data_IF_948441466370
#
_entry.id   IF_948441466370
#
_cell.length_a   1.000
_cell.length_b   1.000
_cell.length_c   1.000
_cell.angle_alpha   90.00
_cell.angle_beta   90.00
_cell.angle_gamma   90.00
#
_symmetry.space_group_name_H-M   'P 1'
#
loop_
_entity.id
_entity.type
_entity.pdbx_description
1 polymer ?
#
# COMPACT_ATOMS: atom_id res chain seq x y z
N UNK A 1 -53.78 -4.31 37.99
CA UNK A 1 -54.80 -3.22 37.69
C UNK A 1 -54.94 -3.12 35.98
N UNK A 2 -56.07 -3.20 35.60
CA UNK A 2 -55.79 -2.41 34.48
C UNK A 2 -56.21 -0.69 34.23
N UNK A 3 -56.23 -0.01 33.14
CA UNK A 3 -56.53 0.18 31.94
C UNK A 3 -55.49 1.17 30.90
N UNK A 4 -55.17 1.00 29.87
CA UNK A 4 -55.84 1.40 28.61
C UNK A 4 -56.22 2.88 28.63
N UNK A 5 -55.82 3.72 27.59
CA UNK A 5 -56.43 4.78 26.84
C UNK A 5 -55.58 4.84 25.38
N UNK A 6 -56.33 4.82 24.44
CA UNK A 6 -56.56 5.32 22.74
C UNK A 6 -56.82 6.78 22.70
N UNK A 7 -56.15 7.77 21.89
CA UNK A 7 -56.92 8.73 21.26
C UNK A 7 -56.81 8.22 19.82
N UNK A 8 -57.51 7.99 19.18
CA UNK A 8 -57.59 8.04 17.28
C UNK A 8 -58.16 9.28 17.29
N UNK A 9 -57.09 9.95 15.90
CA UNK A 9 -57.34 10.89 15.22
C UNK A 9 -57.82 11.10 14.25
N UNK A 10 -59.04 10.77 13.26
CA UNK A 10 -59.36 10.62 12.43
C UNK A 10 -59.44 11.80 11.58
N UNK A 11 -59.13 12.43 10.38
CA UNK A 11 -59.41 13.54 10.01
C UNK A 11 -58.99 12.59 7.89
N UNK A 12 -60.31 12.94 7.34
CA UNK A 12 -60.54 12.59 6.17
C UNK A 12 -60.54 13.96 5.44
N UNK A 13 -61.00 13.50 3.79
CA UNK A 13 -60.95 14.29 2.59
C UNK A 13 -59.86 15.25 2.10
N UNK A 14 -59.77 15.33 1.18
CA UNK A 14 -60.69 15.09 -0.16
C UNK A 14 -59.54 15.31 -1.59
N UNK A 15 -60.13 14.21 -2.30
CA UNK A 15 -59.32 14.58 -3.82
C UNK A 15 -59.45 15.19 -4.46
N UNK A 16 -58.81 15.76 -5.43
CA UNK A 16 -58.83 16.29 -6.55
C UNK A 16 -58.37 15.64 -7.86
N UNK A 17 -59.01 15.47 -8.87
CA UNK A 17 -58.11 14.64 -10.00
C UNK A 17 -57.68 15.74 -10.95
N UNK A 18 -56.90 15.90 -11.87
CA UNK A 18 -56.33 16.91 -12.52
C UNK A 18 -55.80 15.99 -13.63
N UNK A 19 -56.48 15.70 -15.00
CA UNK A 19 -55.83 15.43 -16.01
C UNK A 19 -54.25 16.67 -16.65
N UNK A 20 -53.26 15.96 -16.85
CA UNK A 20 -52.52 16.86 -17.48
C UNK A 20 -50.90 16.15 -17.83
N UNK A 21 -51.39 16.18 -19.73
CA UNK A 21 -51.11 16.04 -20.42
C UNK A 21 -49.59 14.70 -21.27
N UNK A 22 -49.30 14.37 -22.11
CA UNK A 22 -48.32 13.46 -22.45
C UNK A 22 -47.40 14.62 -22.55
N UNK A 23 -46.05 13.47 -22.25
CA UNK A 23 -44.59 14.14 -21.98
C UNK A 23 -44.18 14.04 -23.68
N UNK A 24 -44.14 15.09 -23.88
CA UNK A 24 -42.89 15.03 -25.41
C UNK A 24 -41.84 14.10 -25.08
N UNK A 25 -41.04 13.68 -26.26
CA UNK A 25 -40.26 12.69 -26.43
C UNK A 25 -39.15 13.26 -26.06
N UNK A 26 -38.20 13.16 -24.75
CA UNK A 26 -36.69 14.00 -24.64
C UNK A 26 -36.02 14.12 -26.64
N UNK A 27 -35.74 15.61 -26.90
CA UNK A 27 -35.19 15.34 -28.08
C UNK A 27 -33.50 14.95 -27.94
N UNK A 28 -33.27 14.30 -29.31
CA UNK A 28 -32.17 13.86 -29.47
C UNK A 28 -30.81 15.25 -28.64
N UNK A 29 -30.42 14.64 -28.19
CA UNK A 29 -29.00 15.24 -27.23
C UNK A 29 -28.16 14.92 -28.43
N UNK A 30 -27.78 16.15 -28.91
CA UNK A 30 -26.34 15.78 -30.20
C UNK A 30 -25.39 14.88 -29.67
N UNK A 31 -24.86 13.24 -29.89
CA UNK A 31 -24.09 12.74 -30.42
C UNK A 31 -23.17 14.09 -30.16
N UNK A 32 -22.75 14.03 -29.10
CA UNK A 32 -20.87 14.73 -29.37
C UNK A 32 -19.98 14.07 -30.16
N UNK A 33 -19.74 14.56 -31.54
CA UNK A 33 -18.80 13.93 -31.95
C UNK A 33 -17.98 13.06 -31.47
N UNK A 34 -17.73 12.06 -30.94
CA UNK A 34 -16.61 11.09 -30.81
C UNK A 34 -15.59 11.63 -31.29
N UNK A 35 -14.74 12.73 -30.98
CA UNK A 35 -13.20 12.88 -31.84
C UNK A 35 -12.10 11.31 -31.79
N UNK A 36 -12.51 10.58 -32.91
CA UNK A 36 -11.68 9.91 -33.83
C UNK A 36 -9.84 10.57 -33.50
N UNK A 37 -9.50 10.09 -32.43
CA UNK A 37 -8.07 10.24 -32.43
C UNK A 37 -7.43 10.06 -33.70
N UNK A 38 -7.11 11.51 -34.38
CA UNK A 38 -6.42 10.67 -35.91
C UNK A 38 -5.22 9.49 -35.93
N UNK A 39 -4.91 8.74 -36.65
CA UNK A 39 -3.60 7.69 -36.52
C UNK A 39 -2.48 8.65 -35.79
N UNK A 40 -2.35 9.79 -36.60
CA UNK A 40 -0.76 10.41 -35.87
C UNK A 40 -0.70 10.87 -34.66
N UNK A 41 -2.19 10.94 -33.98
CA UNK A 41 -1.85 11.16 -32.19
C UNK A 41 -1.85 9.78 -31.65
N UNK A 42 -2.31 8.64 -32.09
CA UNK A 42 -1.82 7.46 -31.65
C UNK A 42 -0.56 6.95 -31.52
N UNK A 43 0.57 7.16 -32.29
CA UNK A 43 2.11 7.18 -32.32
C UNK A 43 2.97 8.52 -31.82
N UNK A 44 3.08 8.93 -30.45
CA UNK A 44 4.15 8.56 -29.55
C UNK A 44 4.20 8.60 -28.43
N UNK A 45 3.07 6.96 -27.98
CA UNK A 45 2.59 7.14 -26.41
C UNK A 45 3.40 5.01 -26.39
N UNK A 46 4.02 4.87 -27.38
CA UNK A 46 4.38 3.42 -27.73
C UNK A 46 5.88 3.11 -27.51
N UNK A 47 6.90 4.40 -27.38
CA UNK A 47 8.60 4.33 -27.40
C UNK A 47 8.79 4.43 -25.55
N UNK A 48 7.96 4.40 -24.64
CA UNK A 48 8.71 3.74 -23.23
C UNK A 48 8.42 2.71 -22.74
N UNK A 49 9.09 1.68 -22.84
CA UNK A 49 8.58 0.58 -21.67
C UNK A 49 8.35 1.16 -20.21
N UNK A 50 7.48 1.56 -20.19
CA UNK A 50 6.92 2.04 -18.29
C UNK A 50 7.22 0.50 -18.02
N UNK A 51 8.04 -0.01 -17.59
CA UNK A 51 7.67 -1.47 -16.90
C UNK A 51 7.14 -0.95 -15.41
N UNK A 52 5.31 -1.64 -15.85
CA UNK A 52 4.83 -1.30 -14.66
C UNK A 52 5.54 -1.66 -13.03
N UNK A 53 5.33 -0.57 -11.73
CA UNK A 53 5.71 -0.75 -11.31
C UNK A 53 5.26 -1.93 -10.63
N UNK A 54 6.00 -3.11 -9.72
CA UNK A 54 5.61 -4.27 -9.93
C UNK A 54 4.40 -4.42 -8.90
N UNK A 55 3.55 -4.82 -9.68
CA UNK A 55 1.76 -4.93 -9.05
C UNK A 55 2.20 -5.20 -7.88
N UNK A 56 1.10 -4.55 -7.11
CA UNK A 56 1.43 -4.57 -5.95
C UNK A 56 0.73 -5.71 -4.90
N UNK A 57 1.26 -6.95 -4.95
CA UNK A 57 1.19 -8.45 -3.95
C UNK A 57 1.18 -7.48 -2.69
N UNK A 58 0.57 -7.98 -1.78
CA UNK A 58 0.68 -7.74 -0.44
C UNK A 58 2.02 -8.32 0.38
N UNK A 59 2.75 -8.02 0.53
CA UNK A 59 3.50 -8.33 1.10
C UNK A 59 3.39 -9.30 2.39
N UNK A 60 4.28 -10.61 2.44
CA UNK A 60 4.01 -11.96 3.26
C UNK A 60 3.88 -11.49 4.66
N UNK A 61 2.99 -11.83 5.16
CA UNK A 61 2.48 -11.51 6.90
C UNK A 61 4.03 -11.78 7.78
N UNK A 62 4.36 -13.06 7.14
CA UNK A 62 6.21 -13.63 7.82
C UNK A 62 6.80 -14.21 6.40
N UNK A 63 8.12 -13.43 6.74
CA UNK A 63 9.17 -14.53 5.76
C UNK A 63 10.22 -15.62 6.79
N UNK A 64 10.65 -16.30 6.54
CA UNK A 64 11.48 -17.37 6.73
C UNK A 64 12.91 -17.25 5.89
N UNK A 65 13.76 -17.25 7.41
CA UNK A 65 15.20 -17.37 6.78
C UNK A 65 16.53 -18.28 7.50
N UNK A 66 15.80 -19.55 7.13
CA UNK A 66 16.29 -20.74 8.32
C UNK A 66 15.57 -21.04 9.25
N UNK A 67 16.46 -20.28 10.15
CA UNK A 67 15.45 -20.74 11.82
C UNK A 67 14.83 -19.24 12.26
N UNK A 68 14.92 -17.76 11.88
CA UNK A 68 14.35 -16.88 12.42
C UNK A 68 13.38 -16.21 11.01
N UNK A 69 11.76 -16.70 12.24
CA UNK A 69 10.91 -16.19 11.62
C UNK A 69 10.57 -14.32 11.65
N UNK A 70 10.75 -13.93 10.55
CA UNK A 70 10.62 -12.33 10.59
C UNK A 70 9.15 -12.02 10.61
N UNK A 71 8.23 -11.42 11.20
CA UNK A 71 6.92 -10.88 10.63
C UNK A 71 7.13 -9.28 10.74
N UNK A 72 6.26 -9.26 9.38
CA UNK A 72 5.52 -7.97 9.12
C UNK A 72 5.25 -7.04 10.37
N UNK A 73 5.94 -5.58 10.85
CA UNK A 73 5.02 -4.71 11.62
C UNK A 73 4.93 -3.53 11.21
N UNK A 74 5.26 -3.20 9.94
CA UNK A 74 5.16 -1.85 9.37
C UNK A 74 5.13 -1.90 7.71
N UNK A 75 3.96 -1.03 7.24
CA UNK A 75 3.93 -0.89 5.91
C UNK A 75 3.59 0.27 5.15
N UNK A 76 4.25 0.82 4.43
CA UNK A 76 4.33 2.30 4.40
C UNK A 76 4.67 2.58 2.67
N UNK A 77 5.29 3.90 2.74
CA UNK A 77 5.81 4.78 1.40
C UNK A 77 6.31 6.41 2.36
N UNK A 78 7.21 7.19 1.80
CA UNK A 78 7.65 8.12 1.75
C UNK A 78 8.24 8.35 3.22
N UNK A 79 8.44 7.43 3.96
CA UNK A 79 9.30 7.48 4.86
C UNK A 79 10.20 5.99 5.08
N UNK A 80 11.88 6.08 5.85
CA UNK A 80 11.96 4.99 6.17
C UNK A 80 12.43 5.29 7.69
N UNK A 81 12.72 4.11 8.09
CA UNK A 81 13.38 3.63 9.32
C UNK A 81 14.51 4.84 10.27
N UNK A 82 14.45 5.46 11.19
CA UNK A 82 15.63 5.99 12.02
C UNK A 82 16.35 5.18 12.07
N UNK A 83 17.50 5.04 11.59
CA UNK A 83 18.94 4.09 11.89
C UNK A 83 19.93 5.01 13.20
N UNK A 84 19.09 6.26 13.71
CA UNK A 84 19.76 6.78 15.15
C UNK A 84 19.08 6.35 16.23
N UNK A 85 18.02 6.07 16.17
CA UNK A 85 16.57 5.52 16.86
C UNK A 85 16.63 4.18 17.54
N UNK A 86 16.80 3.65 18.75
CA UNK A 86 17.90 4.61 20.25
C UNK A 86 18.42 3.43 20.39
N UNK A 87 19.83 3.33 19.43
CA UNK A 87 20.80 2.22 20.18
C UNK A 87 21.78 1.45 19.22
N UNK A 88 21.24 1.83 18.27
CA UNK A 88 21.57 0.91 16.83
C UNK A 88 23.04 1.49 16.39
N UNK A 89 23.83 0.84 17.26
CA UNK A 89 25.30 0.50 16.91
C UNK A 89 26.14 0.17 15.87
N UNK A 90 25.26 -0.70 15.08
CA UNK A 90 25.46 -1.95 13.79
C UNK A 90 24.21 -1.90 13.04
N UNK A 91 24.42 -1.46 11.70
CA UNK A 91 23.48 -1.04 11.07
C UNK A 91 24.38 -2.12 9.71
N UNK A 92 23.36 -3.22 8.82
CA UNK A 92 24.01 -3.05 7.65
C UNK A 92 23.09 -3.31 6.84
N UNK A 93 23.53 -2.47 5.72
CA UNK A 93 22.54 -1.91 4.35
C UNK A 93 22.90 -2.95 3.43
N UNK A 94 22.23 -3.64 2.15
CA UNK A 94 22.63 -4.23 1.10
C UNK A 94 21.74 -3.69 -0.51
N UNK A 95 22.25 -3.16 -0.90
CA UNK A 95 21.04 -2.64 -2.58
C UNK A 95 20.75 -4.29 -3.08
N UNK A 96 19.65 -4.58 -3.19
CA UNK A 96 19.05 -5.33 -3.98
C UNK A 96 18.54 -4.75 -5.76
N UNK A 97 18.93 -5.31 -7.03
CA UNK A 97 18.60 -4.73 -7.97
C UNK A 97 16.73 -4.64 -8.06
N UNK A 98 16.30 -3.43 -8.70
CA UNK A 98 15.31 -3.42 -8.89
C UNK A 98 14.12 -3.56 -10.09
N UNK A 99 14.85 -4.67 -10.69
CA UNK A 99 14.49 -5.84 -11.28
C UNK A 99 13.68 -6.99 -10.32
N UNK A 100 14.21 -6.97 -9.58
CA UNK A 100 14.19 -8.05 -8.14
C UNK A 100 12.31 -7.94 -7.76
N UNK A 101 11.49 -8.83 -7.73
CA UNK A 101 10.13 -8.73 -7.66
C UNK A 101 9.78 -8.87 -6.32
N UNK A 102 9.10 -7.86 -5.40
CA UNK A 102 9.13 -7.66 -3.95
C UNK A 102 9.10 -8.74 -3.11
N UNK A 103 8.53 -9.87 -3.39
CA UNK A 103 8.68 -10.98 -2.38
C UNK A 103 9.85 -11.73 -2.44
N UNK A 104 10.48 -11.68 -3.53
CA UNK A 104 12.02 -12.08 -3.12
C UNK A 104 13.05 -10.91 -2.86
N UNK A 105 12.87 -9.67 -3.07
CA UNK A 105 13.69 -8.51 -2.32
C UNK A 105 13.36 -8.90 -0.83
N UNK A 106 12.26 -9.09 -0.84
CA UNK A 106 11.62 -9.21 1.07
C UNK A 106 12.62 -10.81 1.88
N UNK A 107 12.47 -11.60 0.82
CA UNK A 107 13.08 -13.13 1.33
C UNK A 107 14.50 -12.86 0.95
N UNK A 108 15.43 -12.04 0.57
CA UNK A 108 16.43 -11.39 -0.18
C UNK A 108 16.92 -10.72 1.26
N UNK A 109 16.56 -9.79 1.87
CA UNK A 109 16.73 -9.18 2.68
C UNK A 109 16.69 -9.91 4.02
N UNK A 110 15.55 -10.92 4.29
CA UNK A 110 15.46 -11.91 5.31
C UNK A 110 16.74 -12.66 5.20
N UNK A 111 17.00 -13.73 4.57
CA UNK A 111 18.66 -13.88 4.21
C UNK A 111 19.60 -13.64 4.87
N UNK A 112 19.77 -11.78 4.38
CA UNK A 112 20.66 -10.94 4.74
C UNK A 112 20.62 -10.86 5.96
N UNK A 113 19.82 -10.46 6.61
CA UNK A 113 19.65 -10.25 7.98
C UNK A 113 20.39 -11.63 8.96
N UNK A 114 19.77 -12.65 8.59
CA UNK A 114 19.96 -14.01 9.30
C UNK A 114 21.54 -14.95 8.91
N UNK A 115 22.35 -14.05 8.13
CA UNK A 115 23.76 -14.68 7.70
C UNK A 115 24.75 -13.90 8.45
N UNK A 116 24.13 -13.33 9.06
CA UNK A 116 25.27 -12.23 9.82
C UNK A 116 26.41 -12.86 10.98
N UNK A 117 27.17 -13.17 11.17
CA UNK A 117 27.60 -13.99 12.59
C UNK A 117 26.90 -13.80 13.81
N UNK A 118 26.77 -12.56 14.30
CA UNK A 118 25.94 -12.23 15.37
C UNK A 118 24.18 -11.99 15.44
N UNK A 119 23.64 -12.37 14.02
CA UNK A 119 22.21 -12.24 13.75
C UNK A 119 21.38 -10.65 13.96
N UNK A 120 21.30 -10.49 12.65
CA UNK A 120 20.21 -9.31 12.83
C UNK A 120 18.73 -9.57 13.24
N UNK A 121 18.20 -8.73 14.02
CA UNK A 121 16.77 -9.23 14.56
C UNK A 121 15.68 -8.65 13.59
N UNK A 122 16.29 -7.18 13.09
CA UNK A 122 15.31 -6.81 12.55
C UNK A 122 15.34 -6.35 11.41
N UNK A 123 14.81 -5.49 10.27
CA UNK A 123 15.05 -5.02 9.00
C UNK A 123 14.22 -4.50 8.65
N UNK A 124 14.45 -2.86 8.13
CA UNK A 124 14.06 -2.29 6.81
C UNK A 124 13.94 -2.81 5.68
N UNK A 125 12.93 -2.98 4.75
CA UNK A 125 13.27 -2.80 2.90
C UNK A 125 12.57 -1.63 2.15
N UNK A 126 12.86 -1.09 1.46
CA UNK A 126 12.45 -0.14 0.87
C UNK A 126 12.83 0.23 -0.49
N UNK A 127 11.52 0.31 -1.45
CA UNK A 127 11.86 0.52 -3.10
C UNK A 127 12.39 2.07 -3.06
N UNK A 128 13.39 2.12 -3.77
CA UNK A 128 13.95 3.86 -3.88
C UNK A 128 14.11 4.13 -5.37
N UNK A 129 13.46 5.00 -5.85
CA UNK A 129 13.51 5.54 -7.11
C UNK A 129 14.04 7.05 -7.08
N UNK A 130 15.51 7.11 -6.95
CA UNK A 130 15.72 8.82 -6.57
C UNK A 130 15.52 9.72 -7.95
N UNK A 131 15.06 9.06 -9.23
CA UNK A 131 14.64 9.90 -10.40
C UNK A 131 13.62 9.02 -11.50
N UNK A 132 12.95 10.09 -12.01
CA UNK A 132 11.89 9.07 -12.73
C UNK A 132 12.46 8.98 -13.74
N UNK A 133 14.07 8.35 -13.95
CA UNK A 133 14.19 7.83 -15.17
C UNK A 133 14.85 6.75 -15.02
N UNK A 134 15.77 6.47 -13.65
CA UNK A 134 16.13 5.41 -13.41
C UNK A 134 15.28 3.86 -12.93
N UNK A 135 15.98 2.91 -13.01
CA UNK A 135 15.67 1.58 -12.83
C UNK A 135 15.84 2.29 -11.34
N UNK A 136 14.93 1.48 -10.42
CA UNK A 136 14.93 2.07 -9.15
C UNK A 136 15.66 0.57 -8.26
N UNK A 137 15.96 1.02 -7.09
CA UNK A 137 16.16 -0.12 -6.42
C UNK A 137 16.32 -0.39 -5.22
N UNK A 138 16.02 -1.58 -4.66
CA UNK A 138 15.35 -2.14 -3.01
C UNK A 138 16.72 -1.73 -2.02
N UNK A 139 16.06 -1.67 -1.20
CA UNK A 139 17.52 -1.14 0.01
C UNK A 139 16.89 -1.93 0.78
N UNK A 140 17.67 -2.63 1.69
CA UNK A 140 17.18 -3.46 2.72
C UNK A 140 18.59 -2.99 4.04
N UNK A 141 17.97 -2.23 5.06
CA UNK A 141 18.80 -2.39 6.22
C UNK A 141 18.55 -3.19 7.62
N UNK A 142 19.50 -3.86 8.00
CA UNK A 142 18.93 -4.94 9.15
C UNK A 142 19.80 -4.27 10.27
N UNK A 143 18.97 -4.73 11.40
CA UNK A 143 19.24 -4.00 12.87
C UNK A 143 19.56 -5.14 13.74
N UNK A 144 20.51 -5.06 14.85
CA UNK A 144 20.85 -5.88 15.50
C UNK A 144 19.68 -6.15 16.74
N UNK A 145 18.53 -5.10 16.86
CA UNK A 145 17.75 -4.88 18.21
C UNK A 145 16.23 -5.13 17.26
N UNK A 146 15.85 -6.18 18.06
CA UNK A 146 14.33 -6.57 17.75
C UNK A 146 13.40 -4.97 17.85
N UNK A 147 12.72 -4.94 16.95
CA UNK A 147 11.94 -3.33 17.04
C UNK A 147 11.01 -3.54 16.25
N UNK A 148 9.81 -3.24 16.98
CA UNK A 148 8.31 -3.02 16.41
C UNK A 148 7.48 -1.99 16.86
N UNK A 149 7.92 -1.21 17.20
CA UNK A 149 7.87 0.81 16.88
C UNK A 149 7.66 1.26 15.48
N UNK A 150 6.77 1.72 15.03
CA UNK A 150 6.24 2.04 13.86
C UNK A 150 6.63 3.81 14.36
N UNK A 151 6.87 4.73 14.68
CA UNK A 151 7.00 5.83 15.01
C UNK A 151 8.56 5.34 14.56
N UNK A 152 9.52 5.02 14.74
CA UNK A 152 10.88 5.10 13.82
C UNK A 152 10.92 5.23 12.03
N UNK A 153 9.97 5.05 11.68
CA UNK A 153 9.78 5.31 10.23
C UNK A 153 9.33 6.51 10.19
N UNK A 154 10.19 7.94 10.69
CA UNK A 154 10.10 9.07 10.74
C UNK A 154 10.92 9.84 9.58
N UNK A 155 12.17 9.16 9.23
CA UNK A 155 12.98 9.89 8.29
C UNK A 155 12.41 10.37 6.96
N UNK A 156 12.03 11.67 6.09
CA UNK A 156 11.64 12.06 5.11
C UNK A 156 12.08 11.12 4.10
N UNK A 157 11.57 10.24 3.19
CA UNK A 157 12.04 9.54 1.49
C UNK A 157 11.28 9.57 0.77
N UNK A 158 10.62 10.71 -0.19
CA UNK A 158 9.36 10.69 -0.81
C UNK A 158 9.86 9.76 -1.95
N UNK A 159 10.67 9.33 -2.21
CA UNK A 159 11.12 8.58 -3.24
C UNK A 159 11.23 7.33 -3.13
N UNK A 160 10.78 6.93 -1.66
CA UNK A 160 10.67 5.18 -1.20
C UNK A 160 9.40 4.62 -1.30
N UNK A 161 8.85 3.65 -1.97
CA UNK A 161 8.26 2.99 -1.72
C UNK A 161 7.60 1.95 -2.58
N UNK A 162 7.62 1.14 -2.41
CA UNK A 162 6.85 0.58 -1.13
C UNK A 162 7.88 0.11 -0.05
N UNK A 163 7.78 0.54 1.11
CA UNK A 163 8.32 0.69 2.23
C UNK A 163 8.09 -0.50 3.49
N UNK A 164 8.42 -1.59 3.93
CA UNK A 164 8.32 -2.65 5.11
C UNK A 164 9.32 -2.88 6.34
N UNK A 165 8.88 -2.96 7.05
CA UNK A 165 9.70 -3.48 8.38
C UNK A 165 9.14 -4.62 8.70
N UNK A 166 10.42 -5.43 9.16
CA UNK A 166 9.79 -6.82 9.60
C UNK A 166 11.04 -7.01 11.10
N UNK A 167 10.26 -7.62 11.86
CA UNK A 167 11.37 -8.01 12.83
C UNK A 167 11.55 -9.86 13.57
N UNK A 168 12.09 -10.16 13.95
CA UNK A 168 12.11 -11.49 14.68
C UNK A 168 10.09 -11.81 15.36
N UNK A 169 9.71 -12.65 15.39
CA UNK A 169 8.99 -13.04 16.72
C UNK A 169 9.49 -14.28 17.77
N UNK A 170 10.28 -12.98 18.64
CA UNK A 170 10.66 -13.39 20.02
C UNK A 170 10.20 -14.63 20.87
N UNK A 171 8.41 -14.41 20.81
CA UNK A 171 7.46 -14.95 21.72
C UNK A 171 6.67 -15.84 21.05
N UNK A 172 6.97 -16.45 19.85
CA UNK A 172 6.20 -17.55 19.01
C UNK A 172 4.34 -16.32 19.03
N UNK A 173 4.12 -15.36 19.90
CA UNK A 173 3.23 -14.51 19.81
C UNK A 173 3.25 -14.20 18.45
N UNK A 174 2.05 -13.88 17.82
CA UNK A 174 2.09 -13.20 16.35
C UNK A 174 2.55 -11.47 16.66
N UNK A 175 2.58 -11.02 15.80
CA UNK A 175 2.97 -9.70 16.08
C UNK A 175 1.20 -8.95 15.14
N UNK A 176 0.81 -8.20 15.85
CA UNK A 176 -1.07 -7.91 15.70
C UNK A 176 -0.84 -7.12 14.85
#
# INVERSE_FOLDING_TARGET
MFYQSSILAILALSTISTFGSPIPAPTPMETGGLKQATRDEIIPRHNKPKRALPSPAPPPREVRSGEPVYSLYFQGSGVIENDTNPGKKHASTITIPGATTQNSAIKRCADHAAQTEDGYFSFQLYYDTPSSIEEGSWICTAYYEVNTDTSYFNIQRPTAGPVFGYSVNTDGSAIP
#
